data_IF_904872036212
#
_entry.id   IF_904872036212
#
_cell.length_a   1.000
_cell.length_b   1.000
_cell.length_c   1.000
_cell.angle_alpha   90.00
_cell.angle_beta   90.00
_cell.angle_gamma   90.00
#
_symmetry.space_group_name_H-M   'P 1'
#
loop_
_entity.id
_entity.type
_entity.pdbx_description
1 polymer ?
#
# COMPACT_ATOMS: atom_id res chain seq x y z
N UNK A 1 -3.39 -18.97 -16.71
CA UNK A 1 -3.01 -19.57 -15.33
C UNK A 1 -3.98 -21.37 -15.69
N UNK A 2 -4.43 -22.52 -15.28
CA UNK A 2 -4.80 -23.00 -14.75
C UNK A 2 -5.74 -23.00 -13.38
N UNK A 3 -6.57 -22.98 -13.08
CA UNK A 3 -7.46 -22.88 -12.28
C UNK A 3 -7.25 -23.32 -10.91
N UNK A 4 -6.38 -23.96 -10.45
CA UNK A 4 -5.89 -25.02 -9.23
C UNK A 4 -6.39 -24.08 -8.16
N UNK A 5 -7.36 -24.47 -7.22
CA UNK A 5 -7.83 -23.85 -5.81
C UNK A 5 -6.16 -24.12 -4.88
N UNK A 6 -6.20 -23.22 -4.08
CA UNK A 6 -5.21 -23.21 -3.40
C UNK A 6 -6.13 -22.41 -1.52
N UNK A 7 -5.56 -23.40 -0.79
CA UNK A 7 -6.00 -22.47 0.87
C UNK A 7 -4.95 -21.23 1.02
N UNK A 8 -5.32 -20.55 1.56
CA UNK A 8 -3.94 -19.58 1.45
C UNK A 8 -4.51 -19.22 3.52
N UNK A 9 -3.89 -19.50 4.50
CA UNK A 9 -3.88 -19.27 6.22
C UNK A 9 -3.87 -17.70 5.65
N UNK A 10 -4.92 -17.36 6.85
CA UNK A 10 -5.16 -15.70 6.91
C UNK A 10 -3.93 -15.46 7.73
N UNK A 11 -3.81 -13.96 7.78
CA UNK A 11 -2.43 -13.09 8.30
C UNK A 11 -2.79 -12.01 9.03
N UNK A 12 -2.85 -11.94 9.83
CA UNK A 12 -2.75 -11.03 10.53
C UNK A 12 -2.21 -10.01 10.10
N UNK A 13 -3.21 -8.65 9.62
CA UNK A 13 -2.85 -7.46 9.15
C UNK A 13 -3.41 -6.18 10.28
N UNK A 14 -2.70 -4.97 9.96
CA UNK A 14 -3.26 -3.60 10.28
C UNK A 14 -3.86 -2.88 9.07
N UNK A 15 -5.05 -2.54 9.30
CA UNK A 15 -5.43 -1.23 9.03
C UNK A 15 -5.34 -0.16 10.12
N UNK A 16 -4.70 1.07 9.91
CA UNK A 16 -4.40 2.16 10.80
C UNK A 16 -5.19 2.99 10.47
N UNK A 17 -6.05 3.31 9.21
CA UNK A 17 -6.78 4.56 8.42
C UNK A 17 -7.76 3.90 7.67
N UNK A 18 -9.18 4.30 7.61
CA UNK A 18 -10.07 4.03 6.62
C UNK A 18 -10.72 4.70 6.80
N UNK A 19 -10.70 5.45 5.31
CA UNK A 19 -11.87 6.80 4.95
C UNK A 19 -12.41 6.29 3.62
N UNK A 20 -13.70 6.67 3.98
CA UNK A 20 -14.40 7.07 2.50
C UNK A 20 -13.99 8.33 1.88
N UNK A 21 -14.06 8.39 0.49
CA UNK A 21 -13.55 9.48 0.26
C UNK A 21 -15.04 10.15 -0.81
N UNK A 22 -15.55 9.58 -1.63
CA UNK A 22 -16.57 9.40 -2.52
C UNK A 22 -17.59 8.21 -2.43
N UNK A 23 -18.84 8.63 -2.55
CA UNK A 23 -19.67 7.11 -2.95
C UNK A 23 -20.80 7.76 -4.00
N UNK A 24 -20.71 6.98 -5.10
CA UNK A 24 -21.41 7.92 -6.25
C UNK A 24 -21.53 6.46 -7.02
N UNK A 25 -22.87 5.52 -6.38
CA UNK A 25 -23.53 4.31 -6.66
C UNK A 25 -23.12 3.88 -8.14
N UNK A 26 -22.47 3.18 -8.83
CA UNK A 26 -22.13 1.73 -8.30
C UNK A 26 -20.48 2.06 -7.84
N UNK A 27 -19.97 3.26 -7.75
CA UNK A 27 -18.62 3.77 -7.16
C UNK A 27 -18.33 3.70 -6.29
N UNK A 28 -17.31 3.89 -5.42
CA UNK A 28 -16.93 4.50 -4.29
C UNK A 28 -15.36 4.47 -4.05
N UNK A 29 -14.79 5.15 -3.29
CA UNK A 29 -13.36 5.83 -2.92
C UNK A 29 -12.99 5.52 -1.60
N UNK A 30 -11.91 4.99 -1.48
CA UNK A 30 -11.83 4.88 0.09
C UNK A 30 -9.81 5.08 0.17
N UNK A 31 -9.51 5.69 1.02
CA UNK A 31 -8.45 5.99 1.42
C UNK A 31 -7.99 4.93 2.52
N UNK A 32 -6.64 4.44 2.02
CA UNK A 32 -6.56 3.47 3.52
C UNK A 32 -4.96 3.55 4.23
N UNK A 33 -4.78 3.63 5.29
CA UNK A 33 -3.22 3.77 5.94
C UNK A 33 -3.18 2.31 6.43
N UNK A 34 -1.90 1.67 5.64
CA UNK A 34 -1.96 -0.45 6.10
C UNK A 34 -0.44 -0.38 7.07
N UNK A 35 -0.37 -1.46 7.27
CA UNK A 35 0.93 -1.75 7.44
C UNK A 35 1.34 -3.29 6.18
N UNK A 36 2.68 -3.86 6.38
CA UNK A 36 2.97 -4.37 5.59
C UNK A 36 1.99 -5.52 5.36
N UNK A 37 2.11 -6.18 3.83
CA UNK A 37 0.59 -7.56 3.87
C UNK A 37 -0.42 -7.52 3.74
N UNK A 38 -1.04 -6.12 3.99
CA UNK A 38 -2.10 -5.72 3.61
C UNK A 38 -2.49 -5.46 2.12
N UNK A 39 -4.03 -6.71 2.17
CA UNK A 39 -4.55 -6.67 0.32
C UNK A 39 -5.80 -5.77 0.57
N UNK A 40 -5.56 -4.79 -0.37
CA UNK A 40 -6.79 -3.86 -0.51
C UNK A 40 -8.00 -4.54 -1.29
N UNK A 41 -7.55 -5.12 -2.08
CA UNK A 41 -8.46 -6.36 -2.93
C UNK A 41 -8.78 -6.74 -2.19
N UNK A 42 -8.63 -7.70 -1.45
CA UNK A 42 -9.49 -8.55 0.02
C UNK A 42 -10.54 -7.62 0.72
N UNK A 43 -9.82 -6.48 1.19
CA UNK A 43 -10.93 -5.51 1.85
C UNK A 43 -12.09 -5.15 1.49
N UNK A 44 -11.77 -4.60 0.00
CA UNK A 44 -12.88 -4.63 -1.27
C UNK A 44 -14.06 -5.65 -0.95
N UNK A 45 -13.58 -6.55 -1.52
CA UNK A 45 -14.64 -7.47 -1.37
C UNK A 45 -15.17 -7.87 -0.38
N UNK A 46 -14.56 -8.15 1.07
CA UNK A 46 -15.40 -7.83 2.13
C UNK A 46 -16.19 -7.15 2.59
N UNK A 47 -15.64 -5.37 2.43
CA UNK A 47 -16.94 -4.94 2.29
C UNK A 47 -18.28 -4.95 1.54
N UNK A 48 -17.75 -5.48 0.67
CA UNK A 48 -19.38 -5.64 -0.48
C UNK A 48 -19.98 -6.63 -0.06
N UNK A 49 -19.10 -7.60 0.44
CA UNK A 49 -20.27 -9.25 0.95
C UNK A 49 -20.67 -8.60 2.44
N UNK A 50 -19.96 -7.64 3.01
CA UNK A 50 -20.71 -7.24 3.91
C UNK A 50 -21.58 -6.21 3.85
N UNK A 51 -21.70 -5.20 3.31
CA UNK A 51 -23.14 -4.88 2.73
C UNK A 51 -24.08 -5.34 2.00
N UNK A 52 -24.20 -7.29 1.60
CA UNK A 52 -24.88 -7.91 0.92
C UNK A 52 -24.98 -7.56 -0.64
N UNK A 53 -23.49 -7.02 -1.02
CA UNK A 53 -23.54 -7.20 -2.30
C UNK A 53 -22.06 -7.64 -2.73
N UNK A 54 -21.73 -7.42 -4.19
CA UNK A 54 -20.30 -7.48 -4.23
C UNK A 54 -19.20 -6.36 -4.40
N UNK A 55 -17.78 -6.13 -4.30
CA UNK A 55 -17.24 -5.23 -4.92
C UNK A 55 -15.84 -5.42 -4.93
N UNK A 56 -15.34 -5.05 -6.33
CA UNK A 56 -14.13 -5.29 -6.66
C UNK A 56 -13.09 -4.01 -6.61
N UNK A 57 -12.12 -3.90 -7.03
CA UNK A 57 -11.17 -2.82 -6.93
C UNK A 57 -11.29 -2.58 -8.64
N UNK A 58 -11.96 -1.54 -9.22
CA UNK A 58 -11.43 -0.73 -10.42
C UNK A 58 -10.47 -0.02 -10.35
N UNK A 59 -9.79 0.70 -9.72
CA UNK A 59 -8.45 1.42 -9.56
C UNK A 59 -7.87 1.63 -8.11
N UNK A 60 -6.97 1.33 -8.29
CA UNK A 60 -5.73 1.56 -7.23
C UNK A 60 -4.36 2.28 -7.49
N UNK A 61 -4.27 3.01 -6.54
CA UNK A 61 -3.06 4.01 -6.40
C UNK A 61 -2.45 3.86 -4.81
N UNK A 62 -1.22 3.65 -4.72
CA UNK A 62 -0.24 3.62 -3.77
C UNK A 62 0.58 5.00 -3.69
N UNK A 63 -0.30 6.03 -2.90
CA UNK A 63 0.03 6.94 -2.77
C UNK A 63 1.48 6.99 -2.11
N UNK A 64 1.47 6.61 -0.56
CA UNK A 64 3.08 6.72 0.15
C UNK A 64 3.62 5.27 0.40
N UNK A 65 4.82 4.97 0.19
CA UNK A 65 5.35 3.96 1.35
C UNK A 65 6.43 3.75 2.02
N UNK A 66 6.36 3.90 3.39
CA UNK A 66 7.65 4.70 4.01
C UNK A 66 7.55 5.94 4.46
N UNK A 67 8.99 6.85 4.03
CA UNK A 67 8.71 7.86 3.78
C UNK A 67 8.53 8.62 2.68
N UNK A 68 8.22 8.01 1.36
CA UNK A 68 8.42 8.44 0.04
C UNK A 68 6.87 8.51 -0.41
N UNK A 69 6.57 9.72 -0.65
CA UNK A 69 5.33 9.56 -1.51
C UNK A 69 5.45 9.49 -2.84
N UNK A 70 4.54 9.93 -3.86
CA UNK A 70 3.85 10.00 -5.06
C UNK A 70 4.92 11.17 -6.02
N UNK A 71 5.58 12.22 -4.96
CA UNK A 71 6.07 13.22 -5.07
C UNK A 71 7.18 12.78 -5.49
N UNK A 72 8.02 12.02 -4.71
CA UNK A 72 9.24 11.44 -4.69
C UNK A 72 9.50 10.18 -5.94
N UNK A 73 8.46 10.00 -6.92
CA UNK A 73 8.39 8.80 -7.73
C UNK A 73 8.99 9.49 -9.51
N UNK A 74 10.04 9.02 -9.81
CA UNK A 74 9.61 9.02 -11.15
C UNK A 74 9.17 8.92 -12.28
N UNK A 75 8.14 9.92 -12.80
CA UNK A 75 7.47 9.54 -14.36
C UNK A 75 8.79 8.71 -15.20
N UNK A 76 7.66 7.59 -16.00
CA UNK A 76 8.03 6.55 -16.82
C UNK A 76 9.43 6.96 -17.98
N UNK A 77 8.90 8.39 -18.05
CA UNK A 77 9.70 8.98 -19.33
C UNK A 77 11.05 9.20 -18.58
N UNK A 78 11.22 9.78 -17.34
CA UNK A 78 12.80 9.98 -16.21
C UNK A 78 13.32 8.40 -16.40
N UNK A 79 12.87 7.41 -16.53
CA UNK A 79 13.60 6.34 -15.67
C UNK A 79 15.07 6.03 -16.86
N UNK A 80 15.68 7.13 -16.66
CA UNK A 80 17.27 7.19 -17.16
C UNK A 80 17.89 6.28 -16.22
N UNK A 81 19.36 5.32 -16.77
CA UNK A 81 19.98 5.32 -15.86
C UNK A 81 20.65 6.54 -14.85
N UNK A 82 21.30 7.60 -15.47
CA UNK A 82 21.37 8.96 -14.64
C UNK A 82 20.68 9.38 -13.62
N UNK A 83 18.97 9.05 -14.06
CA UNK A 83 17.88 9.67 -13.07
C UNK A 83 17.51 8.71 -11.89
N UNK A 84 17.78 7.01 -12.61
CA UNK A 84 17.98 6.50 -11.04
C UNK A 84 18.76 6.63 -10.14
N UNK A 85 20.32 7.04 -10.61
CA UNK A 85 21.18 7.03 -9.54
C UNK A 85 21.38 8.33 -8.90
N UNK A 86 21.01 9.37 -9.81
CA UNK A 86 20.52 10.80 -8.93
C UNK A 86 19.94 10.32 -7.87
N UNK A 87 18.28 10.05 -8.08
CA UNK A 87 17.27 9.87 -7.24
C UNK A 87 17.34 9.10 -6.03
N UNK A 88 18.42 7.31 -6.02
CA UNK A 88 19.60 6.84 -5.18
C UNK A 88 19.73 8.11 -4.49
N UNK A 89 20.76 8.64 -4.88
CA UNK A 89 21.93 9.36 -4.31
C UNK A 89 20.91 10.15 -3.29
N UNK A 90 20.02 11.29 -3.84
CA UNK A 90 19.24 12.28 -3.34
C UNK A 90 18.66 11.94 -1.75
N UNK A 91 18.21 10.32 -1.97
CA UNK A 91 17.42 10.03 -1.02
C UNK A 91 18.09 8.92 -0.01
N UNK A 92 19.30 8.49 -0.32
CA UNK A 92 20.17 7.75 0.63
C UNK A 92 19.77 8.18 2.07
N UNK A 93 20.29 9.14 2.00
CA UNK A 93 20.06 10.01 3.95
C UNK A 93 18.64 9.51 4.53
N UNK A 94 17.09 9.52 3.52
CA UNK A 94 16.17 9.60 4.06
C UNK A 94 15.97 8.07 3.92
N UNK A 95 16.72 7.30 3.68
CA UNK A 95 16.05 5.81 3.32
C UNK A 95 17.17 5.79 4.84
N UNK A 96 18.36 5.79 5.37
CA UNK A 96 19.21 5.44 5.97
C UNK A 96 18.21 6.03 7.75
N UNK A 97 17.51 7.12 7.77
CA UNK A 97 17.13 7.47 8.75
C UNK A 97 16.07 7.06 8.92
N UNK A 98 15.43 6.46 8.12
CA UNK A 98 13.50 5.85 8.23
C UNK A 98 13.97 4.30 8.76
N UNK A 99 15.11 3.44 7.85
CA UNK A 99 15.43 2.55 8.27
C UNK A 99 16.25 2.25 9.71
N UNK A 100 17.30 2.99 10.29
CA UNK A 100 17.29 3.15 11.87
C UNK A 100 16.34 3.57 13.06
N UNK A 101 15.19 4.52 11.97
CA UNK A 101 14.14 3.78 13.32
C UNK A 101 13.24 3.56 13.39
N UNK A 102 12.54 2.80 12.35
CA UNK A 102 11.92 1.46 11.88
C UNK A 102 12.79 0.08 12.96
N UNK A 103 13.79 0.14 12.51
CA UNK A 103 14.42 -1.32 13.72
C UNK A 103 14.30 -0.61 15.26
N UNK A 104 14.49 0.77 15.61
CA UNK A 104 14.47 1.35 16.87
C UNK A 104 12.88 0.69 17.61
N UNK A 105 11.99 1.43 16.41
CA UNK A 105 10.75 0.93 16.78
C UNK A 105 10.72 -0.64 16.84
N UNK A 106 11.29 -1.65 16.12
CA UNK A 106 10.90 -3.09 16.14
C UNK A 106 11.40 -3.89 17.57
N UNK A 107 12.51 -3.13 18.03
CA UNK A 107 12.98 -2.92 18.94
C UNK A 107 12.12 -2.93 20.31
N UNK A 108 11.15 -2.02 20.33
CA UNK A 108 10.47 -1.06 21.21
C UNK A 108 8.87 -1.86 21.19
N UNK A 109 8.55 -2.07 20.23
CA UNK A 109 7.08 -3.08 20.04
C UNK A 109 7.23 -4.56 20.16
N UNK A 110 6.85 -5.36 20.72
CA UNK A 110 7.20 -6.92 21.13
C UNK A 110 6.53 -7.52 20.02
N UNK A 111 6.80 -7.33 18.63
CA UNK A 111 6.49 -7.86 17.60
C UNK A 111 7.97 -8.02 16.55
#
# INVERSE_FOLDING_TARGET
MKGVNFTIEPRLVHCYELKLKSFEPPYFTVSVDTGPGFYVRSLINDLGLAVGSCAHVCELQRTKQGPFTLYHSLHKDQWTLKNVIQNIIKFRKTINIYYRNFELDKKGSGW
#
